data_IF_547115597029
#
_entry.id   IF_547115597029
#
_cell.length_a   1.000
_cell.length_b   1.000
_cell.length_c   1.000
_cell.angle_alpha   90.00
_cell.angle_beta   90.00
_cell.angle_gamma   90.00
#
_symmetry.space_group_name_H-M   'P 1'
#
loop_
_entity.id
_entity.type
_entity.pdbx_description
1 polymer ?
#
# COMPACT_ATOMS: atom_id res chain seq x y z
N UNK A 1 -8.19 -8.35 19.44
CA UNK A 1 -9.30 -8.04 18.04
C UNK A 1 -8.31 -7.13 17.24
N UNK A 2 -8.05 -7.26 16.00
CA UNK A 2 -7.30 -6.35 14.75
C UNK A 2 -8.21 -5.03 14.91
N UNK A 3 -7.48 -3.84 14.88
CA UNK A 3 -7.36 -3.04 15.09
C UNK A 3 -8.69 -2.00 13.64
N UNK A 4 -7.56 -3.01 12.81
CA UNK A 4 -8.17 -2.35 11.11
C UNK A 4 -8.52 -3.41 10.06
N UNK A 5 -9.89 -3.52 9.40
CA UNK A 5 -9.99 -4.04 8.17
C UNK A 5 -9.81 -4.11 7.15
N UNK A 6 -10.64 -4.96 5.93
CA UNK A 6 -11.00 -4.07 4.98
C UNK A 6 -12.57 -4.40 4.59
N UNK A 7 -13.07 -3.12 4.16
CA UNK A 7 -14.37 -3.14 3.28
C UNK A 7 -13.94 -2.53 1.89
N UNK A 8 -14.84 -2.69 1.26
CA UNK A 8 -15.30 -2.30 0.14
C UNK A 8 -15.87 -1.00 -0.29
N UNK A 9 -16.03 -0.15 -1.00
CA UNK A 9 -16.03 1.30 -1.24
C UNK A 9 -16.51 1.53 -2.13
N UNK A 10 -17.30 2.42 -2.70
CA UNK A 10 -18.27 2.54 -3.84
C UNK A 10 -17.36 3.33 -4.80
N UNK A 11 -16.20 3.59 -4.72
CA UNK A 11 -15.94 4.36 -5.87
C UNK A 11 -14.08 3.46 -5.71
N UNK A 12 -13.72 3.14 -4.73
CA UNK A 12 -12.38 2.93 -4.96
C UNK A 12 -12.00 0.94 -4.70
N UNK A 13 -13.48 0.13 -4.99
CA UNK A 13 -13.02 -0.85 -4.42
C UNK A 13 -12.54 -1.29 -3.03
N UNK A 14 -11.35 -2.16 -2.39
CA UNK A 14 -11.50 -2.46 -1.36
C UNK A 14 -10.57 -1.09 -0.61
N UNK A 15 -11.00 -1.06 0.84
CA UNK A 15 -9.97 -0.35 1.49
C UNK A 15 -10.32 -0.21 3.05
N UNK A 16 -8.90 0.12 3.50
CA UNK A 16 -8.34 -0.33 4.77
C UNK A 16 -9.19 1.14 5.97
N UNK A 17 -9.99 0.16 7.12
CA UNK A 17 -10.88 0.76 7.66
C UNK A 17 -10.07 0.78 9.30
N UNK A 18 -10.91 1.46 10.41
CA UNK A 18 -10.75 0.83 11.88
C UNK A 18 -12.08 1.33 12.23
N UNK A 19 -12.42 0.63 13.43
CA UNK A 19 -13.63 1.02 14.56
C UNK A 19 -12.89 1.68 15.92
N UNK A 20 -11.67 2.02 15.58
CA UNK A 20 -11.00 2.64 16.89
C UNK A 20 -10.70 4.23 16.70
N UNK A 21 -10.70 4.93 17.55
CA UNK A 21 -9.85 6.24 17.34
C UNK A 21 -8.31 6.24 17.02
N UNK A 22 -7.86 6.50 16.36
CA UNK A 22 -6.41 6.86 16.16
C UNK A 22 -5.96 8.48 16.17
N UNK A 23 -5.11 8.23 17.58
CA UNK A 23 -4.37 9.36 17.55
C UNK A 23 -3.58 10.26 16.60
N UNK A 24 -3.20 11.35 16.18
CA UNK A 24 -2.53 12.01 15.59
C UNK A 24 -0.83 11.47 15.81
N UNK A 25 -0.02 10.73 14.86
CA UNK A 25 0.60 10.35 14.85
C UNK A 25 1.16 9.13 15.26
N UNK A 26 -0.34 8.30 15.51
CA UNK A 26 0.08 6.84 16.00
C UNK A 26 0.44 6.04 14.76
N UNK A 27 1.12 5.00 14.98
CA UNK A 27 1.40 3.85 14.03
C UNK A 27 0.61 3.04 13.54
N UNK A 28 -0.23 3.10 12.25
CA UNK A 28 -1.46 2.06 12.04
C UNK A 28 -1.03 0.59 12.19
N UNK A 29 0.05 0.69 11.26
CA UNK A 29 0.79 -0.72 10.81
C UNK A 29 2.15 -0.65 10.44
N UNK A 30 3.17 -1.68 10.51
CA UNK A 30 3.99 -1.97 10.05
C UNK A 30 4.17 -2.92 9.11
N UNK A 31 4.42 -2.65 7.89
CA UNK A 31 4.49 -3.28 7.11
C UNK A 31 5.77 -4.28 6.43
N UNK A 32 5.70 -5.52 6.25
CA UNK A 32 7.01 -6.20 5.40
C UNK A 32 6.82 -5.54 4.36
N UNK A 33 7.84 -5.49 3.66
CA UNK A 33 7.71 -5.41 1.99
C UNK A 33 8.31 -6.29 1.23
N UNK A 34 8.54 -6.47 -0.18
CA UNK A 34 8.92 -7.56 -1.04
C UNK A 34 9.36 -6.25 -1.83
N UNK A 35 10.86 -6.05 -1.69
CA UNK A 35 11.46 -5.64 -2.68
C UNK A 35 11.77 -6.33 -4.23
N UNK A 36 11.33 -5.63 -5.42
CA UNK A 36 11.19 -5.78 -6.72
C UNK A 36 12.84 -5.00 -7.20
N UNK A 37 13.35 -5.91 -7.86
CA UNK A 37 14.73 -4.91 -8.67
C UNK A 37 14.61 -4.57 -9.60
N UNK A 38 15.35 -3.15 -10.05
CA UNK A 38 14.89 -1.96 -11.14
C UNK A 38 14.93 -2.51 -12.41
N UNK A 39 15.48 -3.83 -12.67
CA UNK A 39 15.55 -4.60 -14.43
C UNK A 39 13.59 -5.12 -14.21
N UNK A 40 13.00 -5.40 -13.33
CA UNK A 40 11.67 -5.63 -13.22
C UNK A 40 10.57 -5.02 -12.97
N UNK A 41 11.00 -3.26 -12.33
CA UNK A 41 10.36 -2.33 -12.98
C UNK A 41 9.01 -2.40 -13.68
N UNK A 42 9.91 -2.12 -15.19
CA UNK A 42 9.00 -1.96 -16.31
C UNK A 42 8.17 -2.86 -16.56
N UNK A 43 8.12 -4.30 -16.50
CA UNK A 43 7.25 -5.36 -16.12
C UNK A 43 6.40 -4.49 -15.04
N UNK A 44 6.79 -4.87 -14.08
CA UNK A 44 5.56 -4.66 -12.93
C UNK A 44 4.55 -3.40 -13.28
N UNK A 45 5.26 -2.49 -13.79
CA UNK A 45 4.24 -1.17 -14.57
C UNK A 45 3.59 -1.35 -15.41
N UNK A 46 3.54 -2.62 -16.19
CA UNK A 46 2.76 -3.11 -17.25
C UNK A 46 1.65 -4.13 -16.64
N UNK A 47 1.72 -4.42 -15.19
CA UNK A 47 0.38 -5.33 -14.76
C UNK A 47 -0.47 -4.81 -13.65
N UNK A 48 -1.07 -4.90 -13.03
CA UNK A 48 -2.21 -4.59 -11.99
C UNK A 48 -1.32 -4.20 -10.54
N UNK A 49 -0.27 -4.47 -10.44
CA UNK A 49 0.60 -4.34 -9.78
C UNK A 49 0.69 -2.81 -9.29
N UNK A 50 0.95 -1.90 -10.79
CA UNK A 50 1.24 -0.64 -11.19
C UNK A 50 0.20 0.03 -10.14
N UNK A 51 -0.69 0.24 -10.02
CA UNK A 51 -1.55 0.65 -8.79
C UNK A 51 -0.98 0.33 -7.34
N UNK A 52 -0.32 -0.15 -7.08
CA UNK A 52 0.03 -0.88 -5.88
C UNK A 52 1.58 -1.37 -5.34
N UNK A 53 2.19 -0.87 -6.14
CA UNK A 53 3.92 -0.80 -5.78
C UNK A 53 4.14 0.92 -5.37
N UNK A 54 4.85 0.57 -4.39
CA UNK A 54 5.90 2.34 -4.20
C UNK A 54 7.19 1.93 -4.41
N UNK A 55 7.84 3.04 -5.06
CA UNK A 55 8.91 3.65 -5.81
C UNK A 55 9.95 3.48 -4.61
N UNK A 56 10.93 2.29 -4.67
CA UNK A 56 11.72 1.96 -4.04
C UNK A 56 13.37 2.04 -3.72
N UNK A 57 14.13 1.98 -3.08
CA UNK A 57 15.59 1.74 -3.14
C UNK A 57 15.83 3.67 -2.75
N UNK A 58 17.71 3.82 -2.50
CA UNK A 58 18.25 5.35 -2.89
C UNK A 58 17.68 6.01 -3.65
N UNK A 59 17.71 5.53 -5.00
CA UNK A 59 17.50 5.56 -6.32
C UNK A 59 16.25 6.49 -6.82
N UNK A 60 15.25 5.54 -6.39
CA UNK A 60 13.87 5.16 -6.39
C UNK A 60 13.59 4.63 -8.23
N UNK A 61 14.91 3.58 -8.51
CA UNK A 61 14.83 3.40 -9.43
C UNK A 61 13.97 1.30 -8.92
N UNK A 62 14.08 1.25 -7.88
CA UNK A 62 13.21 -0.07 -7.74
C UNK A 62 11.99 -0.01 -7.35
N UNK A 63 10.80 -1.08 -6.97
CA UNK A 63 10.07 -1.06 -6.40
C UNK A 63 9.29 -1.62 -5.33
N UNK A 64 8.71 -1.84 -4.77
CA UNK A 64 8.10 -2.57 -3.42
C UNK A 64 7.05 -2.50 -3.28
N UNK A 65 6.59 -3.87 -2.98
CA UNK A 65 4.72 -4.09 -2.58
C UNK A 65 4.90 -4.07 -1.44
N UNK A 66 3.96 -3.61 -0.34
CA UNK A 66 4.06 -3.57 0.76
C UNK A 66 2.57 -4.29 0.87
N UNK A 67 2.93 -5.55 2.49
CA UNK A 67 2.12 -6.37 2.43
C UNK A 67 1.50 -5.79 3.70
N UNK A 68 0.71 -7.08 4.62
CA UNK A 68 -0.36 -6.36 5.39
C UNK A 68 -1.08 -5.82 4.56
N UNK A 69 -1.76 -4.62 5.18
CA UNK A 69 -2.46 -3.57 4.40
C UNK A 69 -1.79 -2.67 3.67
N UNK A 70 -0.64 -2.39 3.43
CA UNK A 70 0.52 -1.41 2.82
C UNK A 70 -0.16 -1.04 1.80
N UNK A 71 -0.14 -2.32 0.89
CA UNK A 71 -0.66 -1.32 -0.60
C UNK A 71 -2.05 -2.03 -0.96
N UNK A 72 -2.95 -1.91 0.27
CA UNK A 72 -4.34 -1.41 0.36
C UNK A 72 -5.29 -0.42 0.75
N UNK A 73 -3.99 0.59 1.29
CA UNK A 73 -4.53 1.93 1.57
C UNK A 73 -5.14 2.61 0.59
N UNK A 74 -6.15 3.41 0.04
CA UNK A 74 -6.94 3.75 -0.68
C UNK A 74 -6.23 5.36 -1.13
N UNK A 75 -6.05 6.30 -2.29
CA UNK A 75 -5.83 7.54 -2.36
C UNK A 75 -6.68 8.47 -2.44
N UNK A 76 -6.27 9.53 -2.01
CA UNK A 76 -7.58 10.33 -1.72
C UNK A 76 -6.45 11.67 -1.81
N UNK A 77 -7.28 12.52 -3.07
CA UNK A 77 -6.78 13.79 -3.68
C UNK A 77 -7.91 14.92 -2.93
N UNK A 78 -6.94 16.04 -2.06
CA UNK A 78 -7.69 16.91 -1.63
C UNK A 78 -8.02 17.90 -2.81
#
# INVERSE_FOLDING_TARGET
MQELYIAETPSAGRGVFTRKMIKKDQVIEICPVIIIPKLELPIIHKTILHDYYFLWGEQLDECAIALGYGSMYNHEVH
#
